data_IF_605562119396
#
_entry.id   IF_605562119396
#
_cell.length_a   1.000
_cell.length_b   1.000
_cell.length_c   1.000
_cell.angle_alpha   90.00
_cell.angle_beta   90.00
_cell.angle_gamma   90.00
#
_symmetry.space_group_name_H-M   'P 1'
#
loop_
_entity.id
_entity.type
_entity.pdbx_description
1 polymer ?
2 non-polymer ?
3 water ?
#
# COMPACT_ATOMS: atom_id res chain seq x y z
N UNK A 1 20.05 26.08 3.55
CA UNK A 1 19.48 25.50 4.77
C UNK A 1 18.35 24.50 4.51
N UNK A 2 18.51 23.28 5.02
CA UNK A 2 17.59 22.17 4.83
C UNK A 2 16.97 21.73 6.15
N UNK A 3 15.78 21.15 6.12
CA UNK A 3 15.19 20.59 7.36
C UNK A 3 16.07 19.51 7.95
N UNK A 4 16.04 19.41 9.29
CA UNK A 4 16.77 18.34 9.96
C UNK A 4 16.18 16.97 9.65
N UNK A 5 14.88 16.89 9.41
CA UNK A 5 14.21 15.62 9.15
C UNK A 5 13.25 15.75 7.99
N UNK A 6 13.13 14.66 7.22
CA UNK A 6 12.20 14.54 6.09
C UNK A 6 11.61 13.14 6.13
N UNK A 7 10.31 13.03 5.90
CA UNK A 7 9.68 11.72 5.73
C UNK A 7 8.52 11.91 4.75
N UNK A 8 8.75 11.54 3.49
CA UNK A 8 7.76 11.75 2.43
C UNK A 8 6.52 10.89 2.62
N UNK A 9 6.57 9.85 3.46
CA UNK A 9 5.37 9.11 3.78
C UNK A 9 4.33 10.02 4.42
N UNK A 10 4.79 10.94 5.28
CA UNK A 10 3.89 11.84 5.98
C UNK A 10 3.19 12.81 5.04
N UNK A 11 3.68 12.95 3.82
CA UNK A 11 3.07 13.80 2.80
C UNK A 11 2.17 13.00 1.87
N UNK A 12 1.93 11.72 2.17
CA UNK A 12 1.10 10.88 1.30
C UNK A 12 1.70 10.58 -0.05
N UNK A 13 3.03 10.56 -0.16
CA UNK A 13 3.74 10.41 -1.42
C UNK A 13 4.36 9.03 -1.62
N UNK A 14 4.11 8.07 -0.75
CA UNK A 14 4.78 6.77 -0.78
C UNK A 14 3.74 5.67 -0.78
N UNK A 15 3.79 4.79 -1.79
CA UNK A 15 2.88 3.65 -1.81
C UNK A 15 3.33 2.58 -0.79
N UNK A 16 2.51 1.54 -0.68
CA UNK A 16 2.83 0.42 0.19
C UNK A 16 4.13 -0.27 -0.20
N UNK A 17 4.82 -0.81 0.79
CA UNK A 17 6.00 -1.62 0.53
C UNK A 17 5.63 -2.82 -0.33
N UNK A 18 6.42 -3.11 -1.35
CA UNK A 18 6.16 -4.25 -2.21
C UNK A 18 7.09 -5.42 -1.85
N UNK A 19 6.81 -6.57 -2.45
CA UNK A 19 7.53 -7.83 -2.21
C UNK A 19 8.07 -8.35 -3.53
N UNK A 20 9.38 -8.20 -3.74
CA UNK A 20 9.98 -8.54 -5.02
C UNK A 20 10.14 -10.03 -5.20
N UNK A 21 10.28 -10.78 -4.11
CA UNK A 21 10.42 -12.22 -4.19
C UNK A 21 11.72 -12.65 -4.87
N UNK A 22 11.64 -13.77 -5.57
CA UNK A 22 12.82 -14.36 -6.21
C UNK A 22 13.30 -13.59 -7.44
N UNK A 23 12.59 -12.56 -7.86
CA UNK A 23 12.92 -11.82 -9.07
C UNK A 23 13.76 -10.61 -8.68
N UNK A 24 14.95 -10.48 -9.26
CA UNK A 24 15.84 -9.39 -8.90
C UNK A 24 15.42 -8.07 -9.51
N UNK A 25 14.23 -7.60 -9.16
CA UNK A 25 13.63 -6.42 -9.77
C UNK A 25 13.65 -5.21 -8.84
N UNK A 26 14.53 -5.19 -7.84
CA UNK A 26 14.55 -4.04 -6.92
C UNK A 26 14.83 -2.74 -7.67
N UNK A 27 15.58 -2.81 -8.78
CA UNK A 27 15.82 -1.64 -9.61
C UNK A 27 14.51 -1.07 -10.15
N UNK A 28 13.59 -1.96 -10.52
CA UNK A 28 12.30 -1.51 -11.05
C UNK A 28 11.44 -0.91 -9.94
N UNK A 29 11.45 -1.52 -8.75
CA UNK A 29 10.70 -0.96 -7.62
C UNK A 29 11.27 0.38 -7.18
N UNK A 30 12.60 0.50 -7.18
CA UNK A 30 13.22 1.77 -6.86
C UNK A 30 12.74 2.85 -7.81
N UNK A 31 12.68 2.54 -9.12
CA UNK A 31 12.28 3.53 -10.11
C UNK A 31 10.81 3.93 -9.98
N UNK A 32 9.89 2.96 -9.91
CA UNK A 32 8.48 3.33 -9.83
C UNK A 32 8.19 4.08 -8.53
N UNK A 33 8.86 3.70 -7.44
CA UNK A 33 8.65 4.41 -6.18
C UNK A 33 8.99 5.88 -6.26
N UNK A 34 10.13 6.21 -6.86
CA UNK A 34 10.51 7.61 -7.03
C UNK A 34 9.50 8.33 -7.94
N UNK A 35 9.05 7.66 -9.00
CA UNK A 35 8.09 8.31 -9.90
C UNK A 35 6.71 8.43 -9.26
N UNK A 36 6.32 7.47 -8.42
CA UNK A 36 5.04 7.56 -7.72
C UNK A 36 4.93 8.85 -6.91
N UNK A 37 6.01 9.29 -6.26
CA UNK A 37 5.93 10.51 -5.45
C UNK A 37 5.76 11.76 -6.31
N UNK A 38 6.47 11.83 -7.44
CA UNK A 38 6.28 12.96 -8.35
C UNK A 38 4.86 12.98 -8.90
N UNK A 39 4.29 11.81 -9.17
CA UNK A 39 2.92 11.74 -9.67
C UNK A 39 1.93 12.25 -8.63
N UNK A 40 2.12 11.85 -7.37
CA UNK A 40 1.28 12.34 -6.28
C UNK A 40 1.39 13.84 -6.12
N UNK A 41 2.62 14.36 -6.16
CA UNK A 41 2.84 15.80 -6.04
C UNK A 41 2.12 16.55 -7.16
N UNK A 42 2.18 16.02 -8.39
CA UNK A 42 1.60 16.72 -9.54
C UNK A 42 0.08 16.60 -9.62
N UNK A 43 -0.49 15.44 -9.29
CA UNK A 43 -1.90 15.21 -9.56
C UNK A 43 -2.74 15.05 -8.31
N UNK A 44 -2.11 14.94 -7.13
CA UNK A 44 -2.84 14.70 -5.91
C UNK A 44 -3.23 13.26 -5.68
N UNK A 45 -2.96 12.36 -6.61
CA UNK A 45 -3.37 10.98 -6.49
C UNK A 45 -2.14 10.11 -6.24
N UNK A 46 -2.27 9.18 -5.30
CA UNK A 46 -1.22 8.22 -4.97
C UNK A 46 -1.57 6.91 -5.67
N UNK A 47 -0.75 6.52 -6.65
CA UNK A 47 -1.04 5.35 -7.49
C UNK A 47 0.22 4.52 -7.61
N UNK A 48 0.15 3.24 -7.25
CA UNK A 48 1.28 2.36 -7.50
C UNK A 48 1.49 2.21 -9.00
N UNK A 49 2.74 2.38 -9.44
CA UNK A 49 3.10 2.21 -10.84
C UNK A 49 3.71 0.82 -11.06
N UNK A 50 3.70 0.37 -12.31
CA UNK A 50 3.94 -1.04 -12.65
C UNK A 50 5.43 -1.36 -12.73
N UNK A 51 5.98 -1.95 -11.65
CA UNK A 51 7.34 -2.49 -11.72
C UNK A 51 7.46 -3.59 -12.78
N UNK A 52 6.41 -4.39 -12.96
CA UNK A 52 6.42 -5.45 -13.98
C UNK A 52 6.54 -4.87 -15.39
N UNK A 53 5.90 -3.73 -15.64
CA UNK A 53 6.05 -3.01 -16.91
C UNK A 53 7.52 -2.74 -17.22
N UNK A 54 8.31 -2.36 -16.20
CA UNK A 54 9.74 -2.13 -16.39
C UNK A 54 10.49 -3.44 -16.62
N UNK A 55 10.19 -4.47 -15.83
CA UNK A 55 10.87 -5.75 -15.97
C UNK A 55 10.68 -6.33 -17.38
N UNK A 56 9.45 -6.26 -17.90
CA UNK A 56 9.14 -6.86 -19.20
C UNK A 56 9.55 -6.00 -20.38
N UNK A 57 9.57 -4.67 -20.22
CA UNK A 57 9.69 -3.78 -21.37
C UNK A 57 10.94 -2.93 -21.39
N UNK A 58 11.51 -2.57 -20.24
CA UNK A 58 12.78 -1.85 -20.17
C UNK A 58 13.91 -2.89 -20.11
N UNK A 59 14.19 -3.48 -21.27
CA UNK A 59 15.01 -4.69 -21.35
C UNK A 59 16.32 -4.39 -22.08
N UNK A 60 16.72 -5.18 -23.10
CA UNK A 60 18.08 -5.13 -23.63
C UNK A 60 18.46 -3.75 -24.17
N UNK A 61 17.53 -3.08 -24.86
CA UNK A 61 17.81 -1.74 -25.38
C UNK A 61 18.23 -0.78 -24.27
N UNK A 62 17.76 -1.02 -23.05
CA UNK A 62 18.08 -0.18 -21.90
C UNK A 62 19.15 -0.77 -21.01
N UNK A 63 19.87 -1.80 -21.48
CA UNK A 63 20.90 -2.43 -20.66
C UNK A 63 20.40 -3.23 -19.49
N UNK A 64 19.10 -3.51 -19.43
CA UNK A 64 18.52 -4.20 -18.28
C UNK A 64 18.26 -5.66 -18.62
N UNK A 65 18.11 -6.45 -17.57
CA UNK A 65 17.96 -7.90 -17.73
C UNK A 65 16.79 -8.43 -16.90
N UNK A 66 15.74 -7.63 -16.74
CA UNK A 66 14.54 -8.10 -16.06
C UNK A 66 14.81 -8.58 -14.65
N UNK A 67 14.41 -9.83 -14.36
CA UNK A 67 14.64 -10.43 -13.06
C UNK A 67 16.11 -10.70 -12.76
N UNK A 68 17.01 -10.47 -13.72
CA UNK A 68 18.44 -10.59 -13.48
C UNK A 68 19.12 -9.24 -13.29
N UNK A 69 18.35 -8.16 -13.11
CA UNK A 69 18.93 -6.89 -12.72
C UNK A 69 18.69 -5.76 -13.70
N UNK A 70 18.91 -4.53 -13.25
CA UNK A 70 18.71 -3.39 -14.12
C UNK A 70 19.14 -2.10 -13.46
N UNK A 71 18.91 -1.00 -14.18
CA UNK A 71 19.24 0.35 -13.75
C UNK A 71 17.98 1.21 -13.66
N UNK A 72 17.87 1.99 -12.58
CA UNK A 72 16.78 2.96 -12.48
C UNK A 72 16.88 4.03 -13.57
N UNK A 73 18.12 4.46 -13.90
CA UNK A 73 18.26 5.52 -14.90
C UNK A 73 17.68 5.09 -16.24
N UNK A 74 18.03 3.89 -16.70
CA UNK A 74 17.49 3.42 -17.98
C UNK A 74 16.03 2.99 -17.86
N UNK A 75 15.56 2.64 -16.67
CA UNK A 75 14.12 2.47 -16.48
C UNK A 75 13.39 3.78 -16.74
N UNK A 76 13.88 4.89 -16.16
CA UNK A 76 13.30 6.21 -16.44
C UNK A 76 13.35 6.53 -17.93
N UNK A 77 14.49 6.26 -18.59
CA UNK A 77 14.60 6.56 -20.01
C UNK A 77 13.58 5.79 -20.83
N UNK A 78 13.36 4.51 -20.49
CA UNK A 78 12.29 3.75 -21.13
C UNK A 78 10.95 4.45 -20.98
N UNK A 79 10.64 4.94 -19.78
CA UNK A 79 9.35 5.59 -19.58
C UNK A 79 9.24 6.85 -20.44
N UNK A 80 10.31 7.65 -20.48
CA UNK A 80 10.37 8.78 -21.40
C UNK A 80 10.11 8.32 -22.82
N UNK A 81 10.92 7.35 -23.29
CA UNK A 81 10.82 6.89 -24.67
C UNK A 81 9.44 6.34 -24.99
N UNK A 82 8.87 5.59 -24.05
CA UNK A 82 7.60 4.92 -24.21
C UNK A 82 6.42 5.86 -24.10
N UNK A 83 6.67 7.08 -23.62
CA UNK A 83 5.62 8.04 -23.31
C UNK A 83 4.60 7.48 -22.32
N UNK A 84 5.03 6.61 -21.41
CA UNK A 84 4.12 6.15 -20.39
C UNK A 84 4.59 4.91 -19.67
N UNK A 85 4.02 4.73 -18.47
CA UNK A 85 4.12 3.50 -17.69
C UNK A 85 2.72 3.19 -17.15
N UNK A 86 2.34 1.91 -17.17
CA UNK A 86 1.01 1.53 -16.71
C UNK A 86 0.92 1.60 -15.18
N UNK A 87 -0.32 1.65 -14.69
CA UNK A 87 -0.52 1.48 -13.25
C UNK A 87 -0.17 0.05 -12.86
N UNK A 88 0.22 -0.12 -11.60
CA UNK A 88 0.47 -1.46 -11.08
C UNK A 88 -0.79 -2.31 -11.10
N UNK A 89 -1.93 -1.71 -10.78
CA UNK A 89 -3.18 -2.46 -10.76
C UNK A 89 -3.52 -3.02 -12.14
N UNK A 90 -3.19 -2.29 -13.21
CA UNK A 90 -3.50 -2.77 -14.56
C UNK A 90 -2.44 -3.74 -15.07
N UNK A 91 -1.26 -3.74 -14.48
CA UNK A 91 -0.12 -4.52 -14.96
C UNK A 91 0.63 -4.99 -13.73
N UNK A 92 0.06 -5.95 -12.99
CA UNK A 92 0.58 -6.29 -11.66
C UNK A 92 1.84 -7.14 -11.70
N UNK A 93 2.47 -7.22 -10.53
CA UNK A 93 3.79 -7.84 -10.39
C UNK A 93 3.71 -9.35 -10.24
N UNK A 94 4.50 -10.07 -11.04
CA UNK A 94 4.50 -11.52 -11.05
C UNK A 94 5.85 -12.14 -10.65
N UNK A 95 6.86 -11.32 -10.36
CA UNK A 95 8.18 -11.82 -9.96
C UNK A 95 8.73 -12.82 -10.97
N UNK A 96 8.57 -12.52 -12.25
CA UNK A 96 9.14 -13.33 -13.32
C UNK A 96 9.22 -12.48 -14.57
N UNK A 97 10.05 -12.92 -15.50
CA UNK A 97 10.20 -12.25 -16.79
C UNK A 97 9.03 -12.65 -17.69
N UNK A 98 8.38 -11.66 -18.30
CA UNK A 98 7.30 -11.92 -19.24
C UNK A 98 7.51 -11.09 -20.48
N UNK A 99 6.74 -11.43 -21.52
CA UNK A 99 6.69 -10.57 -22.70
C UNK A 99 6.19 -9.19 -22.30
N UNK A 100 6.65 -8.17 -23.02
CA UNK A 100 6.18 -6.82 -22.75
C UNK A 100 4.69 -6.75 -23.07
N UNK A 101 3.90 -6.36 -22.09
CA UNK A 101 2.46 -6.28 -22.26
C UNK A 101 1.95 -4.87 -22.01
N UNK A 102 2.83 -3.88 -22.22
CA UNK A 102 2.43 -2.50 -22.03
C UNK A 102 1.19 -2.17 -22.85
N UNK A 103 0.25 -1.46 -22.22
CA UNK A 103 -0.99 -1.05 -22.88
C UNK A 103 -1.22 0.41 -22.49
N UNK A 104 -1.07 1.32 -23.45
CA UNK A 104 -1.18 2.74 -23.15
C UNK A 104 -2.57 3.12 -22.65
N UNK A 105 -3.59 2.30 -22.93
CA UNK A 105 -4.91 2.60 -22.39
C UNK A 105 -4.88 2.78 -20.88
N UNK A 106 -3.96 2.08 -20.19
CA UNK A 106 -3.88 2.13 -18.74
C UNK A 106 -2.69 2.91 -18.24
N UNK A 107 -2.10 3.76 -19.09
CA UNK A 107 -1.04 4.65 -18.65
C UNK A 107 -1.48 5.39 -17.39
N UNK A 108 -0.62 5.37 -16.37
CA UNK A 108 -0.89 6.08 -15.13
C UNK A 108 0.11 7.17 -14.82
N UNK A 109 1.22 7.24 -15.55
CA UNK A 109 2.20 8.31 -15.37
C UNK A 109 3.04 8.42 -16.63
N UNK A 110 3.69 9.56 -16.76
CA UNK A 110 4.72 9.81 -17.74
C UNK A 110 6.01 10.17 -17.00
N UNK A 111 7.07 10.41 -17.75
CA UNK A 111 8.32 10.91 -17.18
C UNK A 111 8.91 11.91 -18.15
N UNK A 112 9.17 13.13 -17.68
CA UNK A 112 9.73 14.18 -18.52
C UNK A 112 11.25 14.08 -18.63
N UNK A 113 11.91 13.68 -17.54
CA UNK A 113 13.37 13.74 -17.43
C UNK A 113 13.75 12.99 -16.15
N UNK A 114 15.05 12.70 -16.03
CA UNK A 114 15.60 12.22 -14.77
C UNK A 114 16.94 12.90 -14.57
N UNK A 115 17.36 12.98 -13.30
CA UNK A 115 18.61 13.64 -12.92
C UNK A 115 19.45 12.69 -12.08
N UNK A 116 20.74 12.62 -12.38
CA UNK A 116 21.68 11.85 -11.58
C UNK A 116 22.49 12.78 -10.69
N UNK A 117 22.80 12.32 -9.49
CA UNK A 117 23.56 13.05 -8.49
C UNK A 117 25.00 12.53 -8.35
N UNK A 118 25.91 13.37 -7.87
CA UNK A 118 27.33 12.97 -7.78
C UNK A 118 27.56 11.82 -6.81
N UNK A 119 28.42 10.89 -7.23
CA UNK A 119 28.77 9.71 -6.45
C UNK A 119 29.30 10.10 -5.08
N UNK A 120 28.67 9.59 -4.03
CA UNK A 120 29.18 9.76 -2.69
C UNK A 120 28.87 11.08 -2.01
N UNK A 121 28.17 12.00 -2.69
CA UNK A 121 27.87 13.31 -2.10
C UNK A 121 26.58 13.20 -1.31
N UNK A 122 26.72 12.89 -0.02
CA UNK A 122 25.56 12.72 0.83
C UNK A 122 24.90 14.07 1.15
N UNK A 123 25.66 15.16 1.09
CA UNK A 123 25.05 16.48 1.22
C UNK A 123 24.17 16.80 0.01
N UNK A 124 24.60 16.44 -1.19
CA UNK A 124 23.78 16.64 -2.38
C UNK A 124 22.54 15.75 -2.35
N UNK A 125 22.70 14.50 -1.91
CA UNK A 125 21.55 13.62 -1.76
C UNK A 125 20.55 14.21 -0.78
N UNK A 126 21.04 14.76 0.34
CA UNK A 126 20.15 15.31 1.34
C UNK A 126 19.33 16.46 0.78
N UNK A 127 19.98 17.36 0.01
CA UNK A 127 19.26 18.49 -0.58
C UNK A 127 18.19 18.01 -1.56
N UNK A 128 18.49 17.00 -2.36
CA UNK A 128 17.52 16.48 -3.32
C UNK A 128 16.34 15.82 -2.60
N UNK A 129 16.57 15.01 -1.57
CA UNK A 129 15.45 14.39 -0.85
C UNK A 129 14.55 15.47 -0.27
N UNK A 130 15.15 16.54 0.24
CA UNK A 130 14.35 17.61 0.86
C UNK A 130 13.61 18.42 -0.19
N UNK A 131 14.29 18.77 -1.29
CA UNK A 131 13.74 19.74 -2.23
C UNK A 131 13.12 19.12 -3.46
N UNK A 132 13.35 17.83 -3.72
CA UNK A 132 12.79 17.21 -4.91
C UNK A 132 11.78 16.12 -4.61
N UNK A 133 12.06 15.28 -3.61
CA UNK A 133 11.22 14.15 -3.31
C UNK A 133 12.08 12.91 -3.11
N UNK A 134 11.44 11.76 -2.94
CA UNK A 134 12.20 10.51 -2.81
C UNK A 134 13.14 10.29 -3.99
N UNK A 135 14.31 9.74 -3.70
CA UNK A 135 15.39 9.56 -4.67
C UNK A 135 15.72 8.08 -4.79
N UNK A 136 15.80 7.59 -6.02
CA UNK A 136 16.23 6.22 -6.26
C UNK A 136 17.73 6.09 -5.98
N UNK A 137 18.11 5.05 -5.25
CA UNK A 137 19.53 4.78 -5.00
C UNK A 137 19.78 3.29 -5.07
N UNK A 138 21.06 2.92 -5.21
CA UNK A 138 21.52 1.57 -4.96
C UNK A 138 22.23 1.49 -3.62
N UNK A 139 22.22 0.30 -3.02
CA UNK A 139 22.98 0.02 -1.81
C UNK A 139 23.72 -1.29 -1.97
N UNK A 140 24.75 -1.48 -1.16
CA UNK A 140 25.41 -2.77 -1.02
C UNK A 140 24.64 -3.60 0.00
N UNK A 141 23.81 -4.54 -0.47
CA UNK A 141 22.99 -5.34 0.43
C UNK A 141 23.52 -6.75 0.61
N UNK A 142 24.75 -7.02 0.17
CA UNK A 142 25.33 -8.36 0.21
C UNK A 142 26.01 -8.60 1.55
N UNK A 143 25.21 -8.53 2.62
CA UNK A 143 25.69 -8.78 3.95
C UNK A 143 24.56 -9.41 4.74
N UNK A 144 24.81 -10.49 5.47
CA UNK A 144 23.72 -11.10 6.25
C UNK A 144 23.06 -10.13 7.20
N UNK A 145 23.81 -9.17 7.76
CA UNK A 145 23.19 -8.19 8.66
C UNK A 145 22.11 -7.38 7.94
N UNK A 146 22.23 -7.21 6.62
CA UNK A 146 21.18 -6.51 5.88
C UNK A 146 19.93 -7.36 5.80
N UNK A 147 20.07 -8.62 5.35
CA UNK A 147 18.95 -9.55 5.29
C UNK A 147 18.29 -9.74 6.66
N UNK A 148 19.06 -9.67 7.73
CA UNK A 148 18.55 -9.92 9.08
C UNK A 148 18.19 -8.66 9.83
N UNK A 149 18.25 -7.48 9.18
CA UNK A 149 17.95 -6.24 9.88
C UNK A 149 16.53 -6.25 10.39
N UNK A 150 16.36 -5.83 11.64
CA UNK A 150 15.03 -5.69 12.24
C UNK A 150 14.69 -4.25 12.59
N UNK A 151 15.58 -3.52 13.24
CA UNK A 151 15.23 -2.19 13.73
C UNK A 151 16.50 -1.38 14.01
N UNK A 152 16.32 -0.08 14.13
CA UNK A 152 17.43 0.82 14.47
C UNK A 152 18.14 1.39 13.26
N UNK A 153 19.24 2.09 13.56
CA UNK A 153 20.09 2.70 12.53
C UNK A 153 21.14 1.67 12.13
N UNK A 154 21.01 1.17 10.90
CA UNK A 154 21.86 0.12 10.35
C UNK A 154 23.25 0.66 10.04
N UNK A 155 24.26 0.04 10.61
CA UNK A 155 25.66 0.31 10.31
C UNK A 155 26.36 -1.03 10.15
N UNK A 156 26.98 -1.26 9.01
CA UNK A 156 27.67 -2.53 8.73
C UNK A 156 29.14 -2.25 8.44
N UNK A 157 30.05 -2.57 9.37
CA UNK A 157 31.46 -2.19 9.18
C UNK A 157 32.06 -2.67 7.88
N UNK A 158 31.64 -3.84 7.39
CA UNK A 158 32.23 -4.41 6.18
C UNK A 158 31.50 -3.99 4.92
N UNK A 159 30.57 -3.03 5.01
CA UNK A 159 29.85 -2.59 3.82
C UNK A 159 30.77 -1.86 2.85
N UNK A 160 30.44 -1.92 1.56
CA UNK A 160 31.23 -1.21 0.55
C UNK A 160 30.33 -0.22 -0.21
N UNK A 161 30.98 0.60 -1.03
CA UNK A 161 30.30 1.59 -1.87
C UNK A 161 29.84 1.04 -3.22
N UNK A 162 30.12 -0.22 -3.52
CA UNK A 162 29.66 -0.85 -4.75
C UNK A 162 28.25 -1.39 -4.56
N UNK A 163 27.30 -0.90 -5.35
CA UNK A 163 25.90 -1.17 -5.06
C UNK A 163 25.42 -2.37 -5.87
N UNK A 164 24.41 -3.05 -5.33
CA UNK A 164 23.88 -4.25 -5.97
C UNK A 164 22.39 -4.42 -5.74
N UNK A 165 21.71 -3.48 -5.10
CA UNK A 165 20.31 -3.63 -4.75
C UNK A 165 19.64 -2.26 -4.79
N UNK A 166 18.57 -2.14 -5.55
CA UNK A 166 17.89 -0.85 -5.67
C UNK A 166 16.88 -0.65 -4.54
N UNK A 167 16.87 0.58 -4.00
CA UNK A 167 15.92 0.99 -2.95
C UNK A 167 15.52 2.46 -3.18
N UNK A 168 14.71 2.97 -2.26
CA UNK A 168 14.11 4.31 -2.38
C UNK A 168 14.40 5.10 -1.11
N UNK A 169 15.12 6.22 -1.23
CA UNK A 169 15.31 7.09 -0.07
C UNK A 169 14.10 8.01 0.01
N UNK A 170 13.24 7.79 1.01
CA UNK A 170 12.04 8.60 1.20
C UNK A 170 12.21 9.63 2.31
N UNK A 171 13.38 9.71 2.92
CA UNK A 171 13.58 10.71 3.95
C UNK A 171 14.92 10.55 4.64
N UNK A 172 15.06 11.29 5.74
CA UNK A 172 16.28 11.23 6.53
C UNK A 172 16.01 11.88 7.87
N UNK A 173 16.93 11.69 8.79
CA UNK A 173 16.80 12.31 10.08
C UNK A 173 17.99 12.02 10.96
N UNK A 174 17.77 12.25 12.25
CA UNK A 174 18.80 12.12 13.27
C UNK A 174 18.11 11.62 14.51
N UNK A 175 18.53 10.49 15.04
CA UNK A 175 17.89 9.93 16.22
C UNK A 175 18.91 10.05 17.33
N UNK A 176 18.76 11.07 18.17
CA UNK A 176 19.62 11.26 19.33
C UNK A 176 21.10 11.13 18.98
N UNK A 177 21.51 11.86 17.94
CA UNK A 177 22.89 11.89 17.50
C UNK A 177 23.30 10.88 16.43
N UNK A 178 22.45 9.91 16.07
CA UNK A 178 22.76 8.97 14.99
C UNK A 178 21.96 9.40 13.76
N UNK A 179 22.68 9.92 12.76
CA UNK A 179 22.08 10.36 11.51
C UNK A 179 21.77 9.18 10.62
N UNK A 180 20.64 9.25 9.92
CA UNK A 180 20.21 8.10 9.11
C UNK A 180 19.52 8.57 7.85
N UNK A 181 19.47 7.67 6.86
CA UNK A 181 18.62 7.78 5.68
C UNK A 181 17.41 6.88 5.88
N UNK A 182 16.23 7.36 5.52
CA UNK A 182 15.02 6.56 5.61
C UNK A 182 14.81 5.89 4.25
N UNK A 183 14.90 4.55 4.22
CA UNK A 183 14.99 3.78 2.98
C UNK A 183 13.79 2.85 2.89
N UNK A 184 13.02 2.97 1.81
CA UNK A 184 11.97 2.02 1.49
C UNK A 184 12.57 0.84 0.73
N UNK A 185 12.39 -0.37 1.25
CA UNK A 185 12.88 -1.58 0.58
C UNK A 185 11.73 -2.24 -0.18
N UNK A 186 12.06 -3.29 -0.93
CA UNK A 186 11.02 -4.05 -1.62
C UNK A 186 11.10 -5.53 -1.23
N UNK A 187 11.17 -5.77 0.08
CA UNK A 187 11.23 -7.13 0.61
C UNK A 187 10.00 -7.42 1.46
N UNK A 188 8.92 -6.71 1.19
CA UNK A 188 7.67 -6.88 1.92
C UNK A 188 7.70 -6.22 3.29
N UNK A 189 6.56 -6.37 3.99
CA UNK A 189 6.34 -5.64 5.23
C UNK A 189 7.06 -6.27 6.42
N UNK A 190 7.43 -7.55 6.34
CA UNK A 190 8.08 -8.22 7.46
C UNK A 190 9.57 -7.95 7.52
N UNK A 191 10.16 -7.35 6.49
CA UNK A 191 11.54 -6.91 6.59
C UNK A 191 11.64 -5.65 7.43
N UNK A 192 12.66 -5.59 8.29
CA UNK A 192 13.02 -4.37 8.99
C UNK A 192 11.88 -3.69 9.71
N UNK A 193 11.76 -2.38 9.50
CA UNK A 193 10.77 -1.56 10.21
C UNK A 193 9.58 -1.39 9.28
N UNK A 194 8.66 -2.36 9.32
CA UNK A 194 7.49 -2.36 8.45
C UNK A 194 7.89 -2.24 6.98
N UNK A 195 8.99 -2.89 6.61
CA UNK A 195 9.50 -2.88 5.25
C UNK A 195 10.49 -1.78 4.94
N UNK A 196 10.84 -0.95 5.92
CA UNK A 196 11.79 0.15 5.80
C UNK A 196 13.05 -0.18 6.59
N UNK A 197 14.17 0.43 6.18
CA UNK A 197 15.43 0.34 6.93
C UNK A 197 15.99 1.75 7.04
N UNK A 198 16.42 2.12 8.25
CA UNK A 198 17.10 3.38 8.48
C UNK A 198 18.61 3.12 8.45
N UNK A 199 19.31 3.75 7.51
CA UNK A 199 20.71 3.43 7.23
C UNK A 199 21.62 4.60 7.58
N UNK A 200 22.78 4.30 8.16
CA UNK A 200 23.70 5.33 8.64
C UNK A 200 23.95 6.39 7.57
N UNK A 201 23.83 7.65 7.98
CA UNK A 201 24.00 8.79 7.08
C UNK A 201 25.23 9.59 7.52
N UNK A 202 25.92 10.17 6.53
CA UNK A 202 27.19 10.89 6.75
C UNK A 202 28.21 10.00 7.46
N UNK A 203 28.27 8.74 7.06
CA UNK A 203 29.34 7.87 7.53
C UNK A 203 30.14 7.38 6.33
N UNK A 204 30.73 8.31 5.57
CA UNK A 204 31.52 7.97 4.40
C UNK A 204 30.82 7.17 3.32
N UNK A 205 29.61 7.59 2.95
CA UNK A 205 28.85 6.93 1.89
C UNK A 205 28.62 5.45 2.24
N UNK A 206 28.09 5.23 3.43
CA UNK A 206 27.92 3.90 3.98
C UNK A 206 27.04 3.04 3.10
N UNK A 207 27.55 1.85 2.75
CA UNK A 207 26.88 0.88 1.88
C UNK A 207 26.55 1.46 0.50
N UNK A 208 27.28 2.49 0.08
CA UNK A 208 27.05 3.07 -1.23
C UNK A 208 25.74 3.79 -1.41
N UNK A 209 25.12 4.23 -0.31
CA UNK A 209 23.78 4.82 -0.37
C UNK A 209 23.73 6.01 -1.33
N UNK A 210 24.80 6.81 -1.42
CA UNK A 210 24.84 7.93 -2.36
C UNK A 210 25.75 7.66 -3.54
N UNK A 211 26.01 6.38 -3.85
CA UNK A 211 26.86 6.08 -5.00
C UNK A 211 26.18 6.43 -6.32
N UNK A 212 24.89 6.06 -6.47
CA UNK A 212 24.16 6.27 -7.72
C UNK A 212 22.73 6.73 -7.47
N UNK A 213 22.55 7.95 -6.97
CA UNK A 213 21.19 8.47 -6.79
C UNK A 213 20.65 9.05 -8.08
N UNK A 214 19.35 8.87 -8.31
CA UNK A 214 18.69 9.55 -9.42
C UNK A 214 17.22 9.75 -9.08
N UNK A 215 16.61 10.76 -9.71
CA UNK A 215 15.19 11.01 -9.48
C UNK A 215 14.55 11.51 -10.76
N UNK A 216 13.31 11.09 -11.03
CA UNK A 216 12.60 11.54 -12.23
C UNK A 216 11.75 12.75 -11.90
N UNK A 217 11.25 13.39 -12.97
CA UNK A 217 10.29 14.47 -12.81
C UNK A 217 9.19 14.32 -13.86
N UNK A 218 8.01 14.83 -13.50
CA UNK A 218 6.88 14.97 -14.39
C UNK A 218 6.56 16.46 -14.42
N UNK A 219 6.89 17.12 -15.52
CA UNK A 219 6.70 18.55 -15.63
C UNK A 219 5.29 18.85 -16.13
N UNK A 220 4.77 20.02 -15.72
CA UNK A 220 3.47 20.46 -16.20
C UNK A 220 3.52 20.50 -17.73
N UNK A 221 2.49 19.97 -18.36
CA UNK A 221 2.47 19.95 -19.81
C UNK A 221 3.12 18.69 -20.39
N UNK B 1 -34.40 -2.84 -9.41
CA UNK B 1 -33.41 -3.44 -10.31
C UNK B 1 -32.02 -2.85 -10.05
N UNK B 2 -31.08 -3.74 -9.78
CA UNK B 2 -29.71 -3.39 -9.43
C UNK B 2 -28.76 -3.83 -10.54
N UNK B 3 -27.60 -3.20 -10.67
CA UNK B 3 -26.63 -3.66 -11.67
C UNK B 3 -26.22 -5.11 -11.39
N UNK B 4 -25.97 -5.85 -12.48
CA UNK B 4 -25.49 -7.23 -12.34
C UNK B 4 -24.10 -7.28 -11.73
N UNK B 5 -23.26 -6.29 -12.02
CA UNK B 5 -21.90 -6.26 -11.52
C UNK B 5 -21.56 -4.87 -11.01
N UNK B 6 -20.74 -4.85 -9.95
CA UNK B 6 -20.27 -3.62 -9.31
C UNK B 6 -18.80 -3.83 -8.95
N UNK B 7 -17.99 -2.82 -9.17
CA UNK B 7 -16.59 -2.83 -8.77
C UNK B 7 -16.25 -1.37 -8.45
N UNK B 8 -16.21 -1.04 -7.17
CA UNK B 8 -15.95 0.34 -6.78
C UNK B 8 -14.52 0.78 -7.07
N UNK B 9 -13.60 -0.15 -7.35
CA UNK B 9 -12.26 0.26 -7.76
C UNK B 9 -12.32 1.12 -9.02
N UNK B 10 -13.25 0.79 -9.93
CA UNK B 10 -13.40 1.51 -11.19
C UNK B 10 -13.79 2.96 -10.98
N UNK B 11 -14.30 3.30 -9.81
CA UNK B 11 -14.66 4.67 -9.47
C UNK B 11 -13.57 5.37 -8.69
N UNK B 12 -12.40 4.75 -8.55
CA UNK B 12 -11.33 5.39 -7.79
C UNK B 12 -11.62 5.51 -6.31
N UNK B 13 -12.43 4.60 -5.75
CA UNK B 13 -12.90 4.70 -4.37
C UNK B 13 -12.16 3.76 -3.43
N UNK B 14 -11.14 3.05 -3.90
CA UNK B 14 -10.49 2.03 -3.08
C UNK B 14 -8.98 2.29 -3.06
N UNK B 15 -8.43 2.43 -1.86
CA UNK B 15 -6.99 2.62 -1.72
C UNK B 15 -6.27 1.29 -1.94
N UNK B 16 -4.94 1.37 -1.93
CA UNK B 16 -4.09 0.20 -2.07
C UNK B 16 -4.37 -0.80 -0.96
N UNK B 17 -4.25 -2.09 -1.28
CA UNK B 17 -4.35 -3.12 -0.25
C UNK B 17 -3.21 -2.93 0.76
N UNK B 18 -3.54 -3.11 2.04
CA UNK B 18 -2.59 -2.98 3.14
C UNK B 18 -2.15 -4.38 3.61
N UNK B 19 -1.20 -4.39 4.55
CA UNK B 19 -0.63 -5.63 5.08
C UNK B 19 -0.71 -5.62 6.60
N UNK B 20 -1.61 -6.41 7.18
CA UNK B 20 -1.83 -6.33 8.62
C UNK B 20 -0.73 -7.01 9.42
N UNK B 21 -0.06 -8.02 8.85
CA UNK B 21 1.03 -8.66 9.58
C UNK B 21 0.55 -9.44 10.81
N UNK B 22 1.41 -9.45 11.84
CA UNK B 22 1.18 -10.21 13.06
C UNK B 22 0.02 -9.68 13.89
N UNK B 23 -0.49 -8.50 13.55
CA UNK B 23 -1.46 -7.79 14.36
C UNK B 23 -2.86 -8.06 13.83
N UNK B 24 -3.73 -8.57 14.69
CA UNK B 24 -5.09 -8.90 14.32
C UNK B 24 -5.96 -7.67 14.18
N UNK B 25 -5.62 -6.79 13.25
CA UNK B 25 -6.28 -5.51 13.07
C UNK B 25 -7.16 -5.49 11.81
N UNK B 26 -7.59 -6.65 11.32
CA UNK B 26 -8.38 -6.67 10.08
C UNK B 26 -9.66 -5.86 10.25
N UNK B 27 -10.21 -5.84 11.48
CA UNK B 27 -11.38 -5.01 11.74
C UNK B 27 -11.08 -3.53 11.49
N UNK B 28 -9.87 -3.10 11.85
CA UNK B 28 -9.51 -1.70 11.64
C UNK B 28 -9.31 -1.42 10.15
N UNK B 29 -8.71 -2.36 9.43
CA UNK B 29 -8.55 -2.15 7.99
C UNK B 29 -9.91 -2.14 7.30
N UNK B 30 -10.80 -3.05 7.70
CA UNK B 30 -12.14 -3.06 7.12
C UNK B 30 -12.85 -1.72 7.33
N UNK B 31 -12.77 -1.17 8.54
CA UNK B 31 -13.48 0.07 8.84
C UNK B 31 -12.90 1.24 8.06
N UNK B 32 -11.57 1.43 8.07
CA UNK B 32 -11.03 2.56 7.32
C UNK B 32 -11.30 2.40 5.84
N UNK B 33 -11.27 1.17 5.33
CA UNK B 33 -11.56 0.95 3.92
C UNK B 33 -12.94 1.44 3.51
N UNK B 34 -13.96 1.08 4.29
CA UNK B 34 -15.30 1.57 3.99
C UNK B 34 -15.37 3.10 4.07
N UNK B 35 -14.71 3.70 5.07
CA UNK B 35 -14.78 5.14 5.23
C UNK B 35 -14.00 5.87 4.14
N UNK B 36 -12.88 5.28 3.68
CA UNK B 36 -12.09 5.89 2.59
C UNK B 36 -12.94 6.10 1.34
N UNK B 37 -13.84 5.14 1.05
CA UNK B 37 -14.68 5.27 -0.14
C UNK B 37 -15.69 6.37 0.03
N UNK B 38 -16.29 6.49 1.21
CA UNK B 38 -17.22 7.59 1.44
C UNK B 38 -16.50 8.92 1.35
N UNK B 39 -15.26 8.98 1.84
CA UNK B 39 -14.50 10.22 1.77
C UNK B 39 -14.24 10.63 0.33
N UNK B 40 -13.84 9.68 -0.50
CA UNK B 40 -13.61 9.98 -1.91
C UNK B 40 -14.90 10.43 -2.60
N UNK B 41 -16.00 9.74 -2.32
CA UNK B 41 -17.28 10.14 -2.91
C UNK B 41 -17.65 11.57 -2.50
N UNK B 42 -17.45 11.92 -1.23
CA UNK B 42 -17.86 13.23 -0.71
C UNK B 42 -16.92 14.35 -1.11
N UNK B 43 -15.61 14.10 -1.15
CA UNK B 43 -14.64 15.17 -1.33
C UNK B 43 -13.84 15.09 -2.61
N UNK B 44 -13.94 13.98 -3.35
CA UNK B 44 -13.14 13.78 -4.53
C UNK B 44 -11.72 13.29 -4.28
N UNK B 45 -11.30 13.19 -3.02
CA UNK B 45 -9.94 12.82 -2.65
C UNK B 45 -9.88 11.39 -2.10
N UNK B 46 -8.94 10.60 -2.61
CA UNK B 46 -8.70 9.24 -2.13
C UNK B 46 -7.43 9.22 -1.27
N UNK B 47 -7.57 8.97 0.01
CA UNK B 47 -6.45 8.99 0.95
C UNK B 47 -6.61 7.82 1.91
N UNK B 48 -5.54 7.05 2.09
CA UNK B 48 -5.55 6.00 3.10
C UNK B 48 -5.71 6.59 4.49
N UNK B 49 -6.65 6.06 5.26
CA UNK B 49 -6.93 6.45 6.63
C UNK B 49 -6.23 5.51 7.61
N UNK B 50 -6.04 5.99 8.84
CA UNK B 50 -5.11 5.35 9.77
C UNK B 50 -5.77 4.19 10.50
N UNK B 51 -5.48 2.96 10.06
CA UNK B 51 -5.88 1.78 10.82
C UNK B 51 -5.25 1.77 12.21
N UNK B 52 -4.02 2.28 12.34
CA UNK B 52 -3.35 2.31 13.64
C UNK B 52 -4.11 3.19 14.63
N UNK B 53 -4.65 4.31 14.14
CA UNK B 53 -5.49 5.19 14.93
C UNK B 53 -6.61 4.42 15.60
N UNK B 54 -7.25 3.51 14.87
CA UNK B 54 -8.30 2.69 15.47
C UNK B 54 -7.72 1.72 16.48
N UNK B 55 -6.64 1.03 16.12
CA UNK B 55 -6.03 0.04 17.02
C UNK B 55 -5.66 0.68 18.35
N UNK B 56 -5.06 1.87 18.31
CA UNK B 56 -4.57 2.50 19.53
C UNK B 56 -5.67 3.22 20.31
N UNK B 57 -6.71 3.72 19.65
CA UNK B 57 -7.64 4.63 20.31
C UNK B 57 -9.06 4.09 20.47
N UNK B 58 -9.51 3.22 19.57
CA UNK B 58 -10.83 2.61 19.72
C UNK B 58 -10.65 1.30 20.47
N UNK B 59 -10.49 1.41 21.79
CA UNK B 59 -10.01 0.28 22.60
C UNK B 59 -11.16 -0.25 23.45
N UNK B 60 -10.95 -0.54 24.73
CA UNK B 60 -11.95 -1.38 25.40
C UNK B 60 -13.21 -0.62 25.72
N UNK B 61 -13.16 0.73 25.77
CA UNK B 61 -14.41 1.50 25.84
C UNK B 61 -15.34 1.15 24.68
N UNK B 62 -14.75 0.78 23.53
CA UNK B 62 -15.48 0.38 22.34
C UNK B 62 -15.54 -1.13 22.17
N UNK B 63 -15.22 -1.89 23.22
CA UNK B 63 -15.21 -3.34 23.14
C UNK B 63 -14.12 -3.93 22.29
N UNK B 64 -13.10 -3.15 21.93
CA UNK B 64 -12.06 -3.65 21.04
C UNK B 64 -10.80 -3.96 21.81
N UNK B 65 -9.94 -4.78 21.19
CA UNK B 65 -8.72 -5.27 21.83
C UNK B 65 -7.50 -5.09 20.93
N UNK B 66 -7.46 -4.02 20.13
CA UNK B 66 -6.27 -3.70 19.37
C UNK B 66 -5.88 -4.84 18.45
N UNK B 67 -4.60 -5.27 18.56
CA UNK B 67 -4.09 -6.38 17.77
C UNK B 67 -4.71 -7.72 18.14
N UNK B 68 -5.55 -7.80 19.17
CA UNK B 68 -6.24 -9.03 19.48
C UNK B 68 -7.68 -9.05 18.99
N UNK B 69 -8.08 -8.05 18.19
CA UNK B 69 -9.37 -8.08 17.54
C UNK B 69 -10.29 -6.92 17.86
N UNK B 70 -11.32 -6.73 17.06
CA UNK B 70 -12.24 -5.62 17.27
C UNK B 70 -13.42 -5.74 16.33
N UNK B 71 -14.27 -4.71 16.40
CA UNK B 71 -15.50 -4.61 15.62
C UNK B 71 -15.45 -3.37 14.74
N UNK B 72 -15.86 -3.52 13.48
CA UNK B 72 -15.99 -2.36 12.60
C UNK B 72 -17.03 -1.39 13.14
N UNK B 73 -18.13 -1.91 13.71
CA UNK B 73 -19.22 -1.03 14.17
C UNK B 73 -18.74 -0.06 15.24
N UNK B 74 -18.04 -0.56 16.27
CA UNK B 74 -17.54 0.31 17.31
C UNK B 74 -16.33 1.12 16.88
N UNK B 75 -15.61 0.64 15.86
CA UNK B 75 -14.60 1.48 15.23
C UNK B 75 -15.26 2.71 14.61
N UNK B 76 -16.35 2.50 13.87
CA UNK B 76 -17.12 3.63 13.34
C UNK B 76 -17.59 4.53 14.47
N UNK B 77 -18.07 3.93 15.57
CA UNK B 77 -18.59 4.73 16.67
C UNK B 77 -17.50 5.62 17.27
N UNK B 78 -16.28 5.08 17.43
CA UNK B 78 -15.17 5.91 17.89
C UNK B 78 -14.94 7.11 16.98
N UNK B 79 -14.97 6.90 15.67
CA UNK B 79 -14.74 8.00 14.74
C UNK B 79 -15.85 9.05 14.86
N UNK B 80 -17.09 8.58 14.95
CA UNK B 80 -18.21 9.47 15.25
C UNK B 80 -17.95 10.21 16.55
N UNK B 81 -17.65 9.48 17.63
CA UNK B 81 -17.45 10.11 18.93
C UNK B 81 -16.31 11.11 18.90
N UNK B 82 -15.21 10.75 18.24
CA UNK B 82 -13.99 11.53 18.19
C UNK B 82 -14.08 12.72 17.23
N UNK B 83 -15.10 12.75 16.37
CA UNK B 83 -15.23 13.72 15.29
C UNK B 83 -13.99 13.71 14.38
N UNK B 84 -13.37 12.55 14.20
CA UNK B 84 -12.25 12.48 13.28
C UNK B 84 -11.40 11.23 13.35
N UNK B 85 -10.69 10.96 12.25
CA UNK B 85 -9.65 9.94 12.18
C UNK B 85 -8.47 10.50 11.38
N UNK B 86 -7.27 10.23 11.84
CA UNK B 86 -6.11 10.76 11.13
C UNK B 86 -5.86 10.01 9.83
N UNK B 87 -5.08 10.65 8.96
CA UNK B 87 -4.62 9.96 7.76
C UNK B 87 -3.60 8.90 8.15
N UNK B 88 -3.51 7.86 7.31
CA UNK B 88 -2.46 6.87 7.51
C UNK B 88 -1.08 7.51 7.40
N UNK B 89 -0.95 8.52 6.53
CA UNK B 89 0.32 9.23 6.36
C UNK B 89 0.75 9.91 7.67
N UNK B 90 -0.20 10.45 8.43
CA UNK B 90 0.15 11.10 9.67
C UNK B 90 0.28 10.13 10.84
N UNK B 91 -0.30 8.95 10.72
CA UNK B 91 -0.44 8.01 11.85
C UNK B 91 -0.23 6.61 11.28
N UNK B 92 1.02 6.26 10.93
CA UNK B 92 1.25 5.06 10.12
C UNK B 92 1.08 3.77 10.90
N UNK B 93 0.95 2.69 10.16
CA UNK B 93 0.64 1.37 10.72
C UNK B 93 1.92 0.69 11.16
N UNK B 94 1.92 0.20 12.40
CA UNK B 94 3.06 -0.47 13.00
C UNK B 94 2.78 -1.92 13.38
N UNK B 95 1.56 -2.41 13.19
CA UNK B 95 1.20 -3.79 13.54
C UNK B 95 1.54 -4.12 15.00
N UNK B 96 1.20 -3.21 15.91
CA UNK B 96 1.34 -3.46 17.34
C UNK B 96 0.45 -2.50 18.10
N UNK B 97 0.19 -2.84 19.36
CA UNK B 97 -0.59 -1.98 20.23
C UNK B 97 0.28 -0.82 20.73
N UNK B 98 -0.22 0.41 20.59
CA UNK B 98 0.48 1.59 21.08
C UNK B 98 -0.49 2.48 21.85
N UNK B 99 0.05 3.45 22.59
CA UNK B 99 -0.78 4.48 23.21
C UNK B 99 -1.54 5.25 22.13
N UNK B 100 -2.71 5.76 22.49
CA UNK B 100 -3.48 6.57 21.55
C UNK B 100 -2.73 7.87 21.24
N UNK B 101 -2.45 8.10 19.96
CA UNK B 101 -1.73 9.30 19.53
C UNK B 101 -2.54 10.13 18.54
N UNK B 102 -3.87 10.04 18.62
CA UNK B 102 -4.71 10.84 17.72
C UNK B 102 -4.37 12.32 17.83
N UNK B 103 -4.33 13.00 16.69
CA UNK B 103 -4.05 14.43 16.67
C UNK B 103 -5.02 15.08 15.69
N UNK B 104 -5.92 15.92 16.19
CA UNK B 104 -6.92 16.49 15.29
C UNK B 104 -6.28 17.34 14.20
N UNK B 105 -5.06 17.82 14.41
CA UNK B 105 -4.38 18.59 13.36
C UNK B 105 -4.26 17.80 12.07
N UNK B 106 -4.19 16.47 12.16
CA UNK B 106 -4.02 15.63 10.98
C UNK B 106 -5.29 14.86 10.62
N UNK B 107 -6.45 15.28 11.14
CA UNK B 107 -7.71 14.69 10.74
C UNK B 107 -7.85 14.70 9.22
N UNK B 108 -8.16 13.52 8.66
CA UNK B 108 -8.38 13.37 7.23
C UNK B 108 -9.80 12.94 6.89
N UNK B 109 -10.60 12.52 7.85
CA UNK B 109 -11.99 12.19 7.59
C UNK B 109 -12.77 12.24 8.91
N UNK B 110 -14.09 12.37 8.78
CA UNK B 110 -15.03 12.23 9.87
C UNK B 110 -16.02 11.12 9.52
N UNK B 111 -16.91 10.81 10.46
CA UNK B 111 -17.99 9.86 10.24
C UNK B 111 -19.23 10.39 10.93
N UNK B 112 -20.33 10.50 10.18
CA UNK B 112 -21.59 11.00 10.76
C UNK B 112 -22.38 9.88 11.44
N UNK B 113 -22.35 8.68 10.88
CA UNK B 113 -23.21 7.57 11.28
C UNK B 113 -22.69 6.31 10.62
N UNK B 114 -23.19 5.17 11.08
CA UNK B 114 -22.98 3.89 10.40
C UNK B 114 -24.26 3.09 10.51
N UNK B 115 -24.43 2.14 9.59
CA UNK B 115 -25.63 1.32 9.51
C UNK B 115 -25.24 -0.16 9.46
N UNK B 116 -25.93 -0.98 10.25
CA UNK B 116 -25.74 -2.43 10.19
C UNK B 116 -26.86 -3.05 9.34
N UNK B 117 -26.51 -4.07 8.58
CA UNK B 117 -27.46 -4.78 7.74
C UNK B 117 -27.86 -6.09 8.39
N UNK B 118 -29.03 -6.63 8.06
CA UNK B 118 -29.49 -7.88 8.69
C UNK B 118 -28.58 -9.06 8.39
N UNK B 119 -28.35 -9.86 9.43
CA UNK B 119 -27.51 -11.05 9.35
C UNK B 119 -28.01 -12.00 8.26
N UNK B 120 -27.11 -12.37 7.35
CA UNK B 120 -27.41 -13.40 6.36
C UNK B 120 -28.20 -12.94 5.15
N UNK B 121 -28.59 -11.66 5.07
CA UNK B 121 -29.40 -11.16 3.96
C UNK B 121 -28.47 -10.68 2.85
N UNK B 122 -28.14 -11.59 1.93
CA UNK B 122 -27.26 -11.25 0.82
C UNK B 122 -27.93 -10.35 -0.20
N UNK B 123 -29.27 -10.39 -0.28
CA UNK B 123 -29.96 -9.46 -1.16
C UNK B 123 -29.85 -8.03 -0.61
N UNK B 124 -29.99 -7.86 0.71
CA UNK B 124 -29.83 -6.54 1.32
C UNK B 124 -28.39 -6.07 1.19
N UNK B 125 -27.42 -6.96 1.36
CA UNK B 125 -26.02 -6.59 1.15
C UNK B 125 -25.78 -6.14 -0.29
N UNK B 126 -26.37 -6.83 -1.25
CA UNK B 126 -26.17 -6.48 -2.65
C UNK B 126 -26.66 -5.08 -2.95
N UNK B 127 -27.84 -4.72 -2.42
CA UNK B 127 -28.38 -3.38 -2.66
C UNK B 127 -27.49 -2.30 -2.03
N UNK B 128 -26.95 -2.56 -0.84
CA UNK B 128 -26.10 -1.57 -0.19
C UNK B 128 -24.80 -1.35 -0.96
N UNK B 129 -24.15 -2.43 -1.39
CA UNK B 129 -22.92 -2.28 -2.18
C UNK B 129 -23.22 -1.52 -3.45
N UNK B 130 -24.38 -1.76 -4.06
CA UNK B 130 -24.73 -1.04 -5.28
C UNK B 130 -25.05 0.43 -4.99
N UNK B 131 -25.80 0.71 -3.92
CA UNK B 131 -26.35 2.05 -3.75
C UNK B 131 -25.61 2.90 -2.74
N UNK B 132 -24.81 2.32 -1.87
CA UNK B 132 -24.13 3.09 -0.82
C UNK B 132 -22.62 3.15 -1.01
N UNK B 133 -22.00 2.05 -1.44
CA UNK B 133 -20.56 1.98 -1.54
C UNK B 133 -20.07 0.67 -0.95
N UNK B 134 -18.75 0.54 -0.83
CA UNK B 134 -18.18 -0.65 -0.18
C UNK B 134 -18.68 -0.80 1.25
N UNK B 135 -18.86 -2.05 1.67
CA UNK B 135 -19.44 -2.41 2.95
C UNK B 135 -18.44 -3.26 3.75
N UNK B 136 -18.20 -2.88 5.01
CA UNK B 136 -17.40 -3.70 5.92
C UNK B 136 -18.15 -4.97 6.29
N UNK B 137 -17.48 -6.12 6.24
CA UNK B 137 -18.05 -7.40 6.67
C UNK B 137 -16.97 -8.19 7.39
N UNK B 138 -17.40 -9.19 8.15
CA UNK B 138 -16.50 -10.23 8.61
C UNK B 138 -16.67 -11.50 7.80
N UNK B 139 -15.62 -12.31 7.73
CA UNK B 139 -15.72 -13.62 7.10
C UNK B 139 -15.08 -14.67 8.02
N UNK B 140 -15.46 -15.91 7.81
CA UNK B 140 -14.77 -17.04 8.43
C UNK B 140 -13.57 -17.36 7.55
N UNK B 141 -12.40 -16.92 7.98
CA UNK B 141 -11.16 -17.11 7.24
C UNK B 141 -10.28 -18.17 7.88
N UNK B 142 -10.83 -18.96 8.80
CA UNK B 142 -10.09 -19.99 9.53
C UNK B 142 -10.05 -21.31 8.77
N UNK B 143 -9.57 -21.28 7.52
CA UNK B 143 -9.44 -22.49 6.71
C UNK B 143 -8.24 -22.36 5.79
N UNK B 144 -7.42 -23.41 5.66
CA UNK B 144 -6.26 -23.33 4.76
C UNK B 144 -6.59 -22.89 3.34
N UNK B 145 -7.76 -23.27 2.82
CA UNK B 145 -8.12 -22.85 1.47
C UNK B 145 -8.17 -21.32 1.34
N UNK B 146 -8.46 -20.61 2.43
CA UNK B 146 -8.47 -19.16 2.37
C UNK B 146 -7.06 -18.61 2.22
N UNK B 147 -6.16 -19.05 3.09
CA UNK B 147 -4.76 -18.64 2.99
C UNK B 147 -4.15 -19.02 1.65
N UNK B 148 -4.59 -20.12 1.03
CA UNK B 148 -4.01 -20.63 -0.20
C UNK B 148 -4.76 -20.21 -1.47
N UNK B 149 -5.80 -19.37 -1.35
CA UNK B 149 -6.58 -18.95 -2.50
C UNK B 149 -5.75 -18.11 -3.47
N UNK B 150 -5.90 -18.39 -4.75
CA UNK B 150 -5.19 -17.69 -5.81
C UNK B 150 -6.10 -16.97 -6.79
N UNK B 151 -7.16 -17.61 -7.27
CA UNK B 151 -8.00 -17.03 -8.30
C UNK B 151 -9.33 -17.76 -8.33
N UNK B 152 -10.29 -17.14 -9.00
CA UNK B 152 -11.59 -17.76 -9.15
C UNK B 152 -12.54 -17.37 -8.04
N UNK B 153 -13.70 -18.05 -8.05
CA UNK B 153 -14.72 -17.85 -7.03
C UNK B 153 -14.45 -18.83 -5.89
N UNK B 154 -14.13 -18.30 -4.71
CA UNK B 154 -13.79 -19.09 -3.54
C UNK B 154 -15.04 -19.75 -2.93
N UNK B 155 -15.02 -21.07 -2.81
CA UNK B 155 -16.07 -21.82 -2.10
C UNK B 155 -15.41 -22.84 -1.19
N UNK B 156 -15.71 -22.78 0.10
CA UNK B 156 -15.13 -23.68 1.10
C UNK B 156 -16.25 -24.45 1.77
N UNK B 157 -16.45 -25.73 1.44
CA UNK B 157 -17.59 -26.48 2.01
C UNK B 157 -17.64 -26.46 3.54
N UNK B 158 -16.50 -26.41 4.21
CA UNK B 158 -16.46 -26.44 5.66
C UNK B 158 -16.55 -25.05 6.28
N UNK B 159 -16.85 -24.02 5.49
CA UNK B 159 -16.97 -22.68 6.03
C UNK B 159 -18.20 -22.58 6.92
N UNK B 160 -18.15 -21.68 7.89
CA UNK B 160 -19.26 -21.41 8.79
C UNK B 160 -19.66 -19.94 8.68
N UNK B 161 -20.78 -19.59 9.33
CA UNK B 161 -21.26 -18.22 9.36
C UNK B 161 -20.71 -17.42 10.53
N UNK B 162 -19.91 -18.04 11.40
CA UNK B 162 -19.28 -17.33 12.52
C UNK B 162 -17.97 -16.72 12.00
N UNK B 163 -17.88 -15.38 12.04
CA UNK B 163 -16.82 -14.62 11.38
C UNK B 163 -15.69 -14.34 12.35
N UNK B 164 -14.49 -14.15 11.79
CA UNK B 164 -13.27 -13.94 12.57
C UNK B 164 -12.26 -13.03 11.90
N UNK B 165 -12.56 -12.49 10.70
CA UNK B 165 -11.58 -11.71 9.94
C UNK B 165 -12.33 -10.61 9.21
N UNK B 166 -11.93 -9.36 9.42
CA UNK B 166 -12.61 -8.22 8.79
C UNK B 166 -12.06 -7.97 7.41
N UNK B 167 -12.98 -7.74 6.47
CA UNK B 167 -12.65 -7.45 5.07
C UNK B 167 -13.62 -6.40 4.56
N UNK B 168 -13.48 -6.06 3.28
CA UNK B 168 -14.26 -4.97 2.66
C UNK B 168 -14.87 -5.48 1.37
N UNK B 169 -16.20 -5.47 1.27
CA UNK B 169 -16.87 -5.80 0.02
C UNK B 169 -16.86 -4.55 -0.85
N UNK B 170 -16.07 -4.56 -1.93
CA UNK B 170 -16.01 -3.43 -2.85
C UNK B 170 -16.80 -3.68 -4.12
N UNK B 171 -17.46 -4.82 -4.26
CA UNK B 171 -18.28 -5.05 -5.42
C UNK B 171 -18.82 -6.47 -5.42
N UNK B 172 -19.38 -6.85 -6.57
CA UNK B 172 -19.91 -8.18 -6.76
C UNK B 172 -20.04 -8.44 -8.24
N UNK B 173 -20.27 -9.69 -8.60
CA UNK B 173 -20.42 -10.04 -9.99
C UNK B 173 -20.63 -11.54 -10.13
N UNK B 174 -20.34 -12.04 -11.32
CA UNK B 174 -20.44 -13.47 -11.61
C UNK B 174 -19.26 -13.86 -12.50
N UNK B 175 -18.55 -14.90 -12.10
CA UNK B 175 -17.40 -15.40 -12.84
C UNK B 175 -17.57 -16.90 -13.01
N UNK B 176 -17.52 -17.38 -14.25
CA UNK B 176 -17.60 -18.82 -14.55
C UNK B 176 -18.87 -19.45 -13.98
N UNK B 177 -19.99 -18.77 -14.19
CA UNK B 177 -21.26 -19.30 -13.74
C UNK B 177 -21.51 -19.14 -12.26
N UNK B 178 -20.52 -18.61 -11.53
CA UNK B 178 -20.55 -18.51 -10.08
C UNK B 178 -20.71 -17.06 -9.67
N UNK B 179 -21.77 -16.75 -8.92
CA UNK B 179 -21.93 -15.41 -8.37
C UNK B 179 -20.92 -15.20 -7.24
N UNK B 180 -20.39 -13.98 -7.13
CA UNK B 180 -19.37 -13.74 -6.13
C UNK B 180 -19.51 -12.34 -5.51
N UNK B 181 -18.89 -12.21 -4.35
CA UNK B 181 -18.60 -10.94 -3.71
C UNK B 181 -17.15 -10.59 -3.97
N UNK B 182 -16.89 -9.33 -4.34
CA UNK B 182 -15.52 -8.88 -4.56
C UNK B 182 -14.98 -8.31 -3.25
N UNK B 183 -13.96 -8.97 -2.69
CA UNK B 183 -13.53 -8.71 -1.31
C UNK B 183 -12.09 -8.22 -1.30
N UNK B 184 -11.89 -7.02 -0.75
CA UNK B 184 -10.55 -6.49 -0.48
C UNK B 184 -10.04 -7.03 0.84
N UNK B 185 -8.88 -7.66 0.83
CA UNK B 185 -8.29 -8.17 2.07
C UNK B 185 -7.22 -7.19 2.56
N UNK B 186 -6.62 -7.50 3.72
CA UNK B 186 -5.51 -6.71 4.24
C UNK B 186 -4.27 -7.60 4.43
N UNK B 187 -3.95 -8.38 3.39
CA UNK B 187 -2.78 -9.24 3.40
C UNK B 187 -1.80 -8.93 2.26
N UNK B 188 -1.76 -7.67 1.81
CA UNK B 188 -0.81 -7.30 0.77
C UNK B 188 -1.20 -7.76 -0.62
N UNK B 189 -0.29 -7.56 -1.57
CA UNK B 189 -0.60 -7.88 -2.96
C UNK B 189 -0.47 -9.36 -3.28
N UNK B 190 0.25 -10.12 -2.48
CA UNK B 190 0.48 -11.53 -2.81
C UNK B 190 -0.61 -12.45 -2.31
N UNK B 191 -1.58 -11.95 -1.55
CA UNK B 191 -2.76 -12.74 -1.24
C UNK B 191 -3.71 -12.77 -2.43
N UNK B 192 -4.26 -13.95 -2.71
CA UNK B 192 -5.34 -14.06 -3.69
C UNK B 192 -5.02 -13.40 -5.01
N UNK B 193 -5.98 -12.62 -5.51
CA UNK B 193 -5.89 -11.93 -6.80
C UNK B 193 -5.48 -10.47 -6.52
N UNK B 194 -4.17 -10.24 -6.42
CA UNK B 194 -3.65 -8.91 -6.11
C UNK B 194 -4.24 -8.33 -4.83
N UNK B 195 -4.36 -9.18 -3.81
CA UNK B 195 -4.90 -8.78 -2.53
C UNK B 195 -6.40 -8.87 -2.40
N UNK B 196 -7.10 -9.35 -3.43
CA UNK B 196 -8.54 -9.51 -3.44
C UNK B 196 -8.91 -10.98 -3.49
N UNK B 197 -10.08 -11.32 -2.97
CA UNK B 197 -10.65 -12.65 -3.10
C UNK B 197 -12.09 -12.52 -3.53
N UNK B 198 -12.49 -13.29 -4.54
CA UNK B 198 -13.89 -13.34 -4.95
C UNK B 198 -14.53 -14.52 -4.24
N UNK B 199 -15.53 -14.23 -3.41
CA UNK B 199 -16.12 -15.21 -2.50
C UNK B 199 -17.55 -15.50 -2.92
N UNK B 200 -17.93 -16.78 -2.83
CA UNK B 200 -19.25 -17.22 -3.29
C UNK B 200 -20.37 -16.37 -2.72
N UNK B 201 -21.29 -15.97 -3.59
CA UNK B 201 -22.42 -15.13 -3.28
C UNK B 201 -23.72 -15.90 -3.51
N UNK B 202 -24.75 -15.61 -2.70
CA UNK B 202 -26.05 -16.32 -2.77
C UNK B 202 -25.83 -17.82 -2.64
N UNK B 203 -24.94 -18.15 -1.73
CA UNK B 203 -24.63 -19.52 -1.32
C UNK B 203 -24.80 -19.75 0.16
N UNK B 204 -26.01 -19.45 0.63
CA UNK B 204 -26.39 -19.60 2.02
C UNK B 204 -25.53 -18.84 2.99
N UNK B 205 -25.21 -17.56 2.69
CA UNK B 205 -24.35 -16.74 3.57
C UNK B 205 -22.99 -17.41 3.74
N UNK B 206 -22.36 -17.72 2.62
CA UNK B 206 -21.12 -18.50 2.64
C UNK B 206 -20.00 -17.79 3.40
N UNK B 207 -19.38 -18.51 4.33
CA UNK B 207 -18.30 -18.00 5.17
C UNK B 207 -18.73 -16.79 5.98
N UNK B 208 -20.04 -16.67 6.23
CA UNK B 208 -20.53 -15.58 7.04
C UNK B 208 -20.39 -14.22 6.41
N UNK B 209 -20.25 -14.14 5.08
CA UNK B 209 -19.93 -12.88 4.40
C UNK B 209 -20.98 -11.81 4.73
N UNK B 210 -22.25 -12.20 4.87
CA UNK B 210 -23.30 -11.24 5.19
C UNK B 210 -23.80 -11.38 6.63
N UNK B 211 -22.98 -11.93 7.53
CA UNK B 211 -23.39 -12.06 8.91
C UNK B 211 -23.42 -10.70 9.60
N UNK B 212 -22.39 -9.87 9.41
CA UNK B 212 -22.28 -8.59 10.10
C UNK B 212 -21.78 -7.52 9.13
N UNK B 213 -22.62 -7.12 8.17
CA UNK B 213 -22.24 -6.02 7.29
C UNK B 213 -22.57 -4.68 7.93
N UNK B 214 -21.68 -3.71 7.71
CA UNK B 214 -21.96 -2.35 8.13
C UNK B 214 -21.23 -1.39 7.20
N UNK B 215 -21.75 -0.17 7.11
CA UNK B 215 -21.11 0.83 6.29
C UNK B 215 -21.27 2.20 6.94
N UNK B 216 -20.25 3.06 6.84
CA UNK B 216 -20.32 4.40 7.41
C UNK B 216 -20.82 5.39 6.37
N UNK B 217 -21.19 6.57 6.84
CA UNK B 217 -21.53 7.67 5.94
C UNK B 217 -20.91 8.96 6.47
N UNK B 218 -20.61 9.86 5.55
CA UNK B 218 -20.16 11.21 5.88
C UNK B 218 -21.19 12.14 5.28
N UNK B 219 -22.02 12.74 6.13
CA UNK B 219 -23.10 13.61 5.66
C UNK B 219 -22.63 15.06 5.60
N UNK B 220 -23.20 15.80 4.63
CA UNK B 220 -22.86 17.21 4.50
C UNK B 220 -23.17 17.97 5.78
N UNK B 221 -22.23 18.80 6.21
CA UNK B 221 -22.42 19.60 7.41
C UNK B 221 -21.98 18.90 8.67
#
# INVERSE_FOLDING_TARGET
ILPDSVDWREKGCVTEVKYQGSCGASWAFSAVGALEAQLKLKTGKLVSLSAQNLVDCSTEKYGNKGCNGGFMTTAFQYIIDNKGIDSDASYPYKAMDQKCQYDSKYRAATCSKYTELPYGREDVLKEAVANKGPVSVGVDARHPSFFLYRSGVYYEPSCTQNVNHGVLVVGYGDLNGKEYWLVKNSWGHNFGEEGYIRMARNKGNHCGIASFPSYPEILQGGG
ILPDSVDWREKGCVTEVKYQGSCGASWAFSAVGALEAQLKLKTGKLVSLSAQNLVDCSTEKYGNKGCNGGFMTTAFQYIIDNKGIDSDASYPYKAMDQKCQYDSKYRAATCSKYTELPYGREDVLKEAVANKGPVSVGVDARHPSFFLYRSGVYYEPSCTQNVNHGVLVVGYGDLNGKEYWLVKNSWGHNFGEEGYIRMARNKGNHCGIASFPSYPEILQGGG
#
